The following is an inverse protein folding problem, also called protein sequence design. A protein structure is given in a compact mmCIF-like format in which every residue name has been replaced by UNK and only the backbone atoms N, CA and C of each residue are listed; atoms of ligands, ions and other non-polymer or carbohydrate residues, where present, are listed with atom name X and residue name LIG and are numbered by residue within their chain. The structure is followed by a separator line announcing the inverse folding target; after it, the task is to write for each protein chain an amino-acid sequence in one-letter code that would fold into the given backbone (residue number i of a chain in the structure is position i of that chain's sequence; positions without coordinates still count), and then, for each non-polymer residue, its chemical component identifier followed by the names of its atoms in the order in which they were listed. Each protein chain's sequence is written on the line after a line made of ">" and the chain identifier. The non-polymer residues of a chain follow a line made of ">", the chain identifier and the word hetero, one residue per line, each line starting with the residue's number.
data_IF_585015596255
#
_entry.id   IF_585015596255
#
_cell.length_a   1.000
_cell.length_b   1.000
_cell.length_c   1.000
_cell.angle_alpha   90.00
_cell.angle_beta   90.00
_cell.angle_gamma   90.00
#
_symmetry.space_group_name_H-M   'P 1'
#
loop_
_entity.id
_entity.type
_entity.pdbx_description
1 polymer ?
#
# COMPACT_ATOMS: atom_id res chain seq x y z
N UNK A 1 -15.58 -0.26 13.24
CA UNK A 1 -15.44 0.65 12.31
C UNK A 1 -14.31 0.72 12.20
N UNK A 2 -13.64 0.10 10.72
CA UNK A 2 -11.96 0.65 10.44
C UNK A 2 -11.75 1.83 10.20
N UNK A 3 -11.19 2.10 10.46
CA UNK A 3 -10.39 3.63 9.71
C UNK A 3 -10.44 3.73 8.58
N UNK A 4 -10.62 4.92 8.01
CA UNK A 4 -10.07 4.62 6.21
C UNK A 4 -9.01 4.53 6.25
N UNK A 5 -8.89 3.46 5.24
CA UNK A 5 -7.89 2.63 4.36
C UNK A 5 -7.08 3.48 3.21
N UNK A 6 -6.15 4.53 3.30
CA UNK A 6 -5.77 5.41 2.52
C UNK A 6 -5.23 4.51 0.53
N UNK A 7 -4.99 3.07 0.71
CA UNK A 7 -4.95 2.51 -0.33
C UNK A 7 -6.15 2.31 -1.06
N UNK A 8 -7.33 1.96 -0.04
CA UNK A 8 -8.96 1.73 -0.77
C UNK A 8 -9.29 2.56 -1.34
N UNK A 9 -9.19 3.79 -0.53
CA UNK A 9 -9.87 5.13 -0.87
C UNK A 9 -9.19 5.52 -2.75
N UNK A 10 -8.12 5.34 -2.25
CA UNK A 10 -7.01 5.76 -3.29
C UNK A 10 -7.26 5.02 -4.87
N UNK A 11 -7.85 3.80 -4.84
CA UNK A 11 -8.18 2.98 -5.47
C UNK A 11 -9.69 3.26 -5.68
N UNK A 12 -10.39 2.98 -5.14
CA UNK A 12 -11.66 3.79 -5.73
C UNK A 12 -11.82 4.52 -6.55
N UNK A 13 -11.38 5.71 -5.72
CA UNK A 13 -11.14 7.14 -6.16
C UNK A 13 -10.43 6.94 -8.36
N UNK A 14 -9.54 6.07 -8.03
CA UNK A 14 -8.80 5.99 -9.60
C UNK A 14 -10.03 5.43 -10.59
N UNK A 15 -10.38 4.57 -9.69
CA UNK A 15 -11.53 3.82 -10.52
C UNK A 15 -12.75 4.50 -11.18
N UNK A 16 -13.16 5.08 -10.63
CA UNK A 16 -14.31 6.07 -10.30
C UNK A 16 -14.00 7.21 -11.40
N UNK A 17 -12.70 7.82 -11.34
CA UNK A 17 -12.44 8.80 -12.09
C UNK A 17 -12.10 8.45 -13.54
N UNK A 18 -11.63 6.70 -13.50
CA UNK A 18 -11.44 6.35 -15.08
C UNK A 18 -12.62 5.70 -15.51
N UNK A 19 -13.98 6.11 -14.99
CA UNK A 19 -14.71 5.10 -15.24
C UNK A 19 -15.14 3.66 -15.58
N UNK A 20 -14.78 2.54 -14.75
CA UNK A 20 -14.18 1.64 -14.95
C UNK A 20 -15.02 1.48 -13.86
N UNK A 21 -16.40 0.33 -14.02
CA UNK A 21 -17.07 -0.53 -13.35
C UNK A 21 -16.13 -1.61 -12.78
N UNK A 22 -16.47 -1.77 -11.25
CA UNK A 22 -15.69 -2.82 -10.64
C UNK A 22 -16.42 -3.58 -9.58
N UNK A 23 -16.07 -4.67 -9.12
CA UNK A 23 -16.90 -5.11 -7.93
C UNK A 23 -16.09 -5.52 -6.78
N UNK A 24 -16.40 -5.59 -5.53
CA UNK A 24 -15.62 -5.37 -4.53
C UNK A 24 -15.29 -7.39 -4.50
N UNK A 25 -14.54 -7.93 -4.76
CA UNK A 25 -14.48 -9.51 -4.47
C UNK A 25 -13.69 -9.50 -3.25
N UNK A 26 -13.15 -9.04 -2.26
CA UNK A 26 -12.84 -8.99 -0.45
C UNK A 26 -12.47 -7.90 -0.55
N UNK A 27 -12.75 -7.39 0.79
CA UNK A 27 -11.93 -6.27 1.85
C UNK A 27 -11.94 -7.36 3.23
N UNK A 28 -10.89 -6.83 3.97
CA UNK A 28 -9.63 -7.56 5.02
C UNK A 28 -8.94 -6.76 5.14
N UNK A 29 -8.80 -6.40 6.56
CA UNK A 29 -7.70 -5.18 7.05
C UNK A 29 -6.16 -6.73 7.31
N UNK A 30 -6.33 -7.79 6.76
CA UNK A 30 -5.45 -8.16 7.05
C UNK A 30 -4.53 -8.30 5.70
N UNK A 31 -3.01 -7.61 5.17
CA UNK A 31 -2.35 -7.67 4.28
C UNK A 31 -1.98 -9.12 3.49
N UNK A 32 -1.74 -10.07 4.40
CA UNK A 32 -1.53 -11.49 4.03
C UNK A 32 -2.28 -12.04 3.20
N UNK A 33 -3.60 -11.41 3.76
CA UNK A 33 -4.78 -11.95 2.69
C UNK A 33 -4.73 -11.86 1.66
N UNK A 34 -4.56 -10.35 1.23
CA UNK A 34 -4.83 -9.13 0.45
C UNK A 34 -3.93 -9.65 -0.61
N UNK A 35 -2.69 -9.81 -0.19
CA UNK A 35 -1.71 -11.23 -1.08
C UNK A 35 -1.89 -12.35 -1.81
N UNK A 36 -2.65 -13.26 -0.44
CA UNK A 36 -3.17 -14.57 -1.00
C UNK A 36 -4.07 -14.27 -2.32
N UNK A 37 -5.22 -13.50 -2.32
CA UNK A 37 -5.94 -12.95 -2.78
C UNK A 37 -5.85 -12.72 -4.54
N UNK A 38 -4.78 -11.70 -4.32
CA UNK A 38 -4.13 -11.36 -5.74
C UNK A 38 -3.49 -12.41 -6.15
N UNK A 39 -2.22 -13.08 -6.26
CA UNK A 39 -1.70 -14.21 -6.25
C UNK A 39 -2.58 -15.66 -6.75
N UNK A 40 -3.94 -15.62 -6.03
CA UNK A 40 -4.83 -16.73 -6.50
C UNK A 40 -5.22 -16.27 -8.00
N UNK A 41 -4.65 -14.93 -8.21
CA UNK A 41 -5.76 -14.59 -9.41
C UNK A 41 -7.29 -13.78 -9.32
N UNK A 42 -8.09 -13.82 -7.89
CA UNK A 42 -9.16 -13.71 -7.76
C UNK A 42 -9.18 -12.53 -7.96
N UNK A 43 -8.17 -11.32 -7.49
CA UNK A 43 -8.99 -10.02 -7.70
C UNK A 43 -7.15 -9.23 -7.52
N UNK A 44 -7.83 -8.06 -8.06
CA UNK A 44 -6.47 -6.99 -8.61
C UNK A 44 -6.60 -6.40 -7.08
N UNK A 45 -5.26 -5.36 -7.05
CA UNK A 45 -5.06 -4.59 -5.40
C UNK A 45 -4.18 -3.28 -6.32
N UNK A 46 -4.46 -2.31 -5.26
CA UNK A 46 -3.43 -1.02 -5.85
C UNK A 46 -2.35 -0.89 -4.44
N UNK A 47 -0.71 -1.11 -4.76
CA UNK A 47 -0.36 -1.29 -3.65
C UNK A 47 0.70 -0.80 -4.02
N UNK A 48 2.15 -0.46 -3.38
CA UNK A 48 3.54 -0.10 -3.28
C UNK A 48 4.12 -1.49 -3.84
N UNK A 49 5.51 -0.91 -4.35
CA UNK A 49 6.24 -2.29 -5.29
C UNK A 49 7.02 -3.09 -4.38
N UNK A 50 6.89 -2.58 -2.94
CA UNK A 50 7.56 -3.46 -1.59
C UNK A 50 6.54 -4.08 -1.29
N UNK A 51 5.23 -3.83 -1.18
CA UNK A 51 3.85 -5.19 -1.27
C UNK A 51 4.00 -6.57 -2.12
N UNK A 52 4.34 -6.22 -3.45
CA UNK A 52 4.60 -7.12 -4.76
C UNK A 52 5.84 -8.18 -4.78
N UNK A 53 6.85 -7.63 -4.00
CA UNK A 53 7.77 -8.10 -4.65
C UNK A 53 8.08 -8.56 -5.78
N UNK A 54 8.63 -9.54 -6.29
CA UNK A 54 9.06 -9.95 -7.94
C UNK A 54 8.00 -10.70 -8.57
N UNK A 55 6.77 -11.24 -8.04
CA UNK A 55 5.86 -11.65 -8.45
C UNK A 55 5.06 -11.67 -9.11
N UNK A 56 4.78 -10.63 -8.88
CA UNK A 56 4.02 -9.21 -9.85
C UNK A 56 4.07 -8.85 -10.53
N UNK A 57 3.35 -8.48 -11.58
CA UNK A 57 3.25 -7.14 -12.44
C UNK A 57 2.56 -6.46 -12.87
N UNK A 58 3.06 -4.18 -12.64
CA UNK A 58 2.22 -3.83 -12.57
C UNK A 58 1.34 -3.59 -13.73
N UNK A 59 -0.39 -3.64 -13.52
CA UNK A 59 -0.91 -3.59 -14.49
C UNK A 59 -1.56 -1.97 -15.20
N UNK A 60 -0.84 -1.63 -15.98
CA UNK A 60 -1.44 0.12 -16.75
C UNK A 60 -3.04 -0.41 -17.15
N UNK A 61 -3.75 0.27 -16.27
CA UNK A 61 -5.18 0.30 -16.46
C UNK A 61 -5.87 1.55 -17.03
N UNK A 62 -5.17 2.27 -17.94
CA UNK A 62 -5.43 3.53 -18.29
C UNK A 62 -6.11 4.73 -17.31
N UNK A 63 -5.58 4.47 -15.89
CA UNK A 63 -6.47 4.86 -15.22
C UNK A 63 -5.78 6.97 -14.45
N UNK A 64 -6.52 7.53 -14.31
CA UNK A 64 -5.38 8.57 -13.57
C UNK A 64 -4.52 8.05 -12.30
N UNK A 65 -3.23 8.76 -12.53
CA UNK A 65 -2.08 8.52 -11.49
C UNK A 65 -2.32 8.08 -9.96
N UNK A 66 -2.16 6.78 -9.33
CA UNK A 66 -2.92 6.50 -7.87
C UNK A 66 -1.71 8.14 -7.70
N UNK A 67 -2.40 8.31 -6.07
CA UNK A 67 -1.83 9.00 -5.08
C UNK A 67 -0.39 8.79 -4.65
N UNK A 68 0.70 9.72 -4.41
CA UNK A 68 1.86 9.16 -3.26
C UNK A 68 1.46 8.88 -2.12
N UNK A 69 1.92 7.72 -1.62
CA UNK A 69 1.78 7.40 -0.12
C UNK A 69 3.21 7.63 0.30
N UNK A 70 3.21 8.66 1.50
CA UNK A 70 4.67 8.04 2.11
C UNK A 70 4.64 7.19 3.30
N UNK A 71 6.01 7.03 3.69
CA UNK A 71 6.60 6.43 5.03
C UNK A 71 5.82 7.32 6.36
N UNK A 72 5.76 7.45 7.23
CA UNK A 72 5.92 8.38 8.39
C UNK A 72 6.58 7.08 9.70
N UNK A 73 7.80 7.77 10.27
CA UNK A 73 8.19 7.16 11.53
C UNK A 73 8.11 8.40 12.59
N UNK A 74 7.01 7.79 13.27
CA UNK A 74 7.02 8.23 14.35
C UNK A 74 7.68 7.85 15.46
N UNK A 75 8.22 8.81 15.95
CA UNK A 75 9.30 8.85 17.79
C UNK A 75 8.98 9.36 18.91
N UNK A 76 8.73 8.66 19.76
CA UNK A 76 8.17 9.84 20.95
C UNK A 76 9.47 10.76 21.48
N UNK A 77 8.96 11.85 21.87
CA UNK A 77 9.84 13.34 22.50
C UNK A 77 11.54 12.39 23.22
N UNK A 78 11.18 11.85 23.79
CA UNK A 78 12.52 11.26 24.36
C UNK A 78 12.99 9.65 24.32
N UNK A 79 13.33 9.73 23.12
CA UNK A 79 13.54 8.13 22.67
C UNK A 79 15.00 7.33 23.22
N UNK A 80 15.00 6.23 23.52
CA UNK A 80 15.80 5.62 23.67
C UNK A 80 17.24 5.75 22.84
N UNK A 81 18.43 5.56 22.99
CA UNK A 81 19.68 5.55 21.85
C UNK A 81 19.10 4.38 20.69
N UNK A 82 18.74 3.36 21.18
CA UNK A 82 18.72 2.35 20.28
C UNK A 82 17.26 2.54 19.02
N UNK A 83 16.26 3.45 19.61
CA UNK A 83 15.06 3.91 19.16
C UNK A 83 15.75 4.85 17.96
N UNK A 84 16.39 5.58 18.54
CA UNK A 84 16.99 6.71 17.44
C UNK A 84 18.01 6.02 16.13
N UNK A 85 18.55 5.01 16.94
CA UNK A 85 19.72 4.31 15.70
C UNK A 85 18.54 3.33 14.62
N UNK A 86 17.81 2.56 15.64
CA UNK A 86 16.63 1.87 14.62
C UNK A 86 15.93 3.48 13.77
N UNK A 87 15.32 3.77 14.00
CA UNK A 87 14.90 5.44 13.09
C UNK A 87 15.90 5.33 11.68
N UNK A 88 17.00 5.70 12.24
CA UNK A 88 17.89 5.89 11.02
C UNK A 88 18.02 4.96 10.28
N UNK A 89 18.52 3.79 10.86
CA UNK A 89 18.42 2.56 9.72
C UNK A 89 17.33 2.72 8.61
N UNK A 90 15.81 2.85 9.47
CA UNK A 90 14.75 2.62 8.85
C UNK A 90 14.68 3.74 8.00
N UNK A 91 15.31 5.21 8.11
CA UNK A 91 15.54 6.36 7.00
C UNK A 91 15.88 5.90 5.83
N UNK A 92 17.17 5.49 6.06
CA UNK A 92 18.24 4.97 4.72
C UNK A 92 17.35 3.87 4.09
N UNK A 93 16.96 3.15 4.80
CA UNK A 93 16.45 1.91 3.82
C UNK A 93 15.20 2.36 3.32
N UNK A 94 14.29 3.31 3.72
CA UNK A 94 13.33 3.41 2.30
C UNK A 94 13.74 5.02 1.53
N UNK A 95 15.01 5.76 1.59
CA UNK A 95 15.66 6.06 0.67
C UNK A 95 15.49 5.54 -0.41
N UNK A 96 16.06 4.25 -0.28
CA UNK A 96 16.93 3.19 -1.65
C UNK A 96 15.67 2.45 -1.78
N UNK A 97 14.20 2.10 -1.88
CA UNK A 97 13.41 2.16 -2.55
C UNK A 97 12.75 3.19 -3.52
#
# INVERSE_FOLDING_TARGET
>A
MTKPCRFRDARMASLEAAGRSYSIALETPSLSVLRAAAESGLALTCRTPVFLGSDFVPLDMGSPALPEIGYNIEICENPHRAVTELAGLLKTALSQL
#
